data_IF_765495937311
#
_entry.id   IF_765495937311
#
_cell.length_a   1.000
_cell.length_b   1.000
_cell.length_c   1.000
_cell.angle_alpha   90.00
_cell.angle_beta   90.00
_cell.angle_gamma   90.00
#
_symmetry.space_group_name_H-M   'P 1'
#
loop_
_entity.id
_entity.type
_entity.pdbx_description
1 polymer ?
#
# COMPACT_ATOMS: atom_id res chain seq x y z
N UNK A 1 17.42 7.08 -17.25
CA UNK A 1 16.58 6.16 -16.50
C UNK A 1 17.55 4.65 -15.98
N UNK A 2 18.02 4.66 -14.46
CA UNK A 2 18.55 3.82 -14.05
C UNK A 2 17.66 3.11 -13.04
N UNK A 3 17.58 1.34 -14.12
CA UNK A 3 16.37 0.98 -13.71
C UNK A 3 17.07 -0.33 -12.13
N UNK A 4 18.07 -0.11 -12.07
CA UNK A 4 19.00 -0.87 -11.48
C UNK A 4 18.53 0.05 -9.37
N UNK A 5 17.94 0.72 -9.90
CA UNK A 5 17.26 2.02 -8.76
C UNK A 5 15.86 1.98 -8.17
N UNK A 6 15.45 0.88 -9.10
CA UNK A 6 13.85 0.96 -9.23
C UNK A 6 13.79 -0.32 -8.26
N UNK A 7 12.80 -0.54 -7.30
CA UNK A 7 12.24 -1.78 -6.46
C UNK A 7 11.83 -2.66 -7.43
N UNK A 8 11.82 -3.96 -6.69
CA UNK A 8 11.25 -5.23 -7.47
C UNK A 8 9.54 -5.14 -7.92
N UNK A 9 9.19 -4.39 -6.83
CA UNK A 9 7.77 -4.40 -7.48
C UNK A 9 7.38 -3.05 -8.44
N UNK A 10 8.30 -2.41 -8.71
CA UNK A 10 8.56 -0.75 -9.41
C UNK A 10 8.56 -1.37 -10.74
N UNK A 11 9.74 -2.45 -10.94
CA UNK A 11 10.51 -3.18 -12.34
C UNK A 11 9.12 -4.12 -12.72
N UNK A 12 8.40 -4.63 -11.82
CA UNK A 12 6.83 -5.73 -12.21
C UNK A 12 5.87 -4.80 -12.89
N UNK A 13 5.82 -3.59 -11.97
CA UNK A 13 4.52 -2.49 -12.79
C UNK A 13 5.05 -2.19 -14.16
N UNK A 14 6.16 -1.59 -14.68
CA UNK A 14 7.03 -1.31 -15.67
C UNK A 14 6.63 -1.90 -16.86
N UNK A 15 7.40 -3.66 -16.29
CA UNK A 15 7.08 -4.35 -17.26
C UNK A 15 5.53 -5.14 -17.27
N UNK A 16 4.51 -4.87 -16.59
CA UNK A 16 3.49 -5.44 -16.97
C UNK A 16 2.41 -4.27 -18.03
N UNK A 17 3.02 -3.13 -18.49
CA UNK A 17 2.37 -2.44 -19.01
C UNK A 17 2.26 -2.84 -20.66
N UNK A 18 3.55 -3.46 -20.88
CA UNK A 18 3.60 -4.24 -22.29
C UNK A 18 2.42 -5.30 -22.76
N UNK A 19 2.18 -6.08 -21.19
CA UNK A 19 1.26 -6.85 -21.84
C UNK A 19 -0.15 -6.44 -21.31
N UNK A 20 -0.01 -5.17 -20.79
CA UNK A 20 -1.62 -4.94 -20.65
C UNK A 20 -2.08 -3.70 -22.11
N UNK A 21 -0.48 -3.38 -23.09
CA UNK A 21 -1.20 -2.59 -24.32
C UNK A 21 -1.42 -3.67 -25.43
N UNK A 22 -0.93 -4.42 -24.96
CA UNK A 22 -1.14 -5.92 -26.06
C UNK A 22 -2.24 -6.46 -25.93
N UNK A 23 -2.82 -6.40 -24.32
CA UNK A 23 -4.97 -6.98 -24.22
C UNK A 23 -5.33 -6.24 -24.66
N UNK A 24 -5.77 -4.93 -24.49
CA UNK A 24 -6.39 -3.68 -25.06
C UNK A 24 -6.27 -3.09 -26.32
N UNK A 25 -4.86 -3.62 -27.19
CA UNK A 25 -4.81 -3.40 -28.89
C UNK A 25 -4.11 -2.46 -28.71
N UNK A 26 -3.20 -1.38 -27.73
CA UNK A 26 -2.94 -0.30 -28.23
C UNK A 26 -1.07 -0.21 -28.47
N UNK A 27 -1.37 0.49 -29.14
CA UNK A 27 0.57 0.61 -29.84
C UNK A 27 1.21 1.48 -28.90
N UNK A 28 0.54 2.51 -28.06
CA UNK A 28 1.18 3.31 -26.98
C UNK A 28 0.94 3.05 -25.85
N UNK A 29 1.67 3.02 -25.47
CA UNK A 29 2.13 2.57 -23.46
C UNK A 29 2.22 4.09 -22.83
N UNK A 30 0.96 4.42 -22.07
CA UNK A 30 1.10 5.53 -21.61
C UNK A 30 0.45 5.63 -20.21
N UNK A 31 -0.07 6.36 -19.30
CA UNK A 31 0.04 6.65 -17.64
C UNK A 31 -1.39 5.56 -17.19
N UNK A 32 -2.42 6.01 -18.26
CA UNK A 32 -3.15 4.27 -18.07
C UNK A 32 -3.01 3.40 -17.87
N UNK A 33 -2.41 2.39 -18.77
CA UNK A 33 -1.61 1.40 -18.86
C UNK A 33 -0.62 0.97 -17.14
N UNK A 34 0.15 2.23 -16.77
CA UNK A 34 1.46 2.11 -16.02
C UNK A 34 0.39 2.46 -14.76
N UNK A 35 -1.26 3.09 -14.68
CA UNK A 35 -2.13 3.33 -13.20
C UNK A 35 -2.88 1.59 -13.27
N UNK A 36 -3.14 1.20 -14.28
CA UNK A 36 -3.32 -0.47 -14.39
C UNK A 36 -2.50 -0.98 -13.52
N UNK A 37 -1.78 -1.02 -14.12
CA UNK A 37 -0.70 -2.36 -13.90
C UNK A 37 0.13 -1.81 -12.14
N UNK A 38 -0.04 -0.52 -11.92
CA UNK A 38 0.57 0.07 -10.11
C UNK A 38 -1.02 -1.03 -9.74
N UNK A 39 -1.95 -0.98 -10.25
CA UNK A 39 -3.61 -1.13 -8.99
C UNK A 39 -3.31 -2.62 -9.01
N UNK A 40 -3.15 -3.33 -9.67
CA UNK A 40 -3.31 -4.78 -10.17
C UNK A 40 -2.31 -5.88 -9.94
N UNK A 41 -1.28 -5.37 -9.84
CA UNK A 41 0.43 -6.18 -9.55
C UNK A 41 -0.20 -7.32 -8.09
N UNK A 42 0.19 -8.02 -7.53
CA UNK A 42 0.07 -8.82 -6.33
C UNK A 42 0.58 -7.57 -5.28
N UNK A 43 -0.45 -7.84 -4.29
CA UNK A 43 0.21 -7.16 -3.11
C UNK A 43 0.54 -5.18 -3.30
N UNK A 44 -0.67 -5.31 -4.15
CA UNK A 44 -0.03 -3.77 -4.72
C UNK A 44 -0.72 -2.66 -3.61
N UNK A 45 0.52 -2.06 -2.98
CA UNK A 45 0.88 -1.00 -2.14
C UNK A 45 -0.42 0.46 -2.29
N UNK A 46 -0.27 0.45 -3.68
CA UNK A 46 -1.28 1.52 -4.58
C UNK A 46 -2.80 1.34 -4.16
N UNK A 47 -3.04 0.13 -4.55
CA UNK A 47 -4.23 -0.46 -4.08
C UNK A 47 -4.51 -0.32 -2.60
N UNK A 48 -3.73 -0.45 -2.46
CA UNK A 48 -4.03 0.07 -0.14
C UNK A 48 -4.49 1.29 0.16
N UNK A 49 -3.53 2.12 -0.86
CA UNK A 49 -3.83 3.26 -0.34
C UNK A 49 -5.04 4.31 -1.25
N UNK A 50 -5.35 3.80 -2.01
CA UNK A 50 -6.57 4.21 -2.52
C UNK A 50 -7.52 3.92 -2.15
N UNK A 51 -7.90 3.00 -0.95
CA UNK A 51 -9.08 1.96 -0.45
C UNK A 51 -8.81 3.06 0.92
N UNK A 52 -7.42 3.31 1.72
CA UNK A 52 -7.47 4.02 2.91
C UNK A 52 -7.83 5.71 2.32
N UNK A 53 -7.70 5.87 1.27
CA UNK A 53 -8.38 7.41 0.73
C UNK A 53 -9.87 7.30 0.58
N UNK A 54 -10.34 6.07 1.19
CA UNK A 54 -12.25 6.30 0.83
C UNK A 54 -12.28 5.73 -0.19
N UNK A 55 -11.98 5.68 -1.44
CA UNK A 55 -12.08 5.27 -3.07
C UNK A 55 -11.89 3.41 -2.71
N UNK A 56 -13.49 3.01 -3.42
CA UNK A 56 -13.82 2.30 -3.93
C UNK A 56 -12.95 1.65 -4.97
N UNK A 57 -12.09 0.58 -4.36
CA UNK A 57 -10.86 0.20 -5.74
C UNK A 57 -11.34 -0.87 -6.67
N UNK A 58 -12.32 -1.03 -6.86
CA UNK A 58 -13.18 -1.75 -7.96
C UNK A 58 -13.45 -1.24 -8.74
N UNK A 59 -14.32 -0.05 -8.65
CA UNK A 59 -14.74 0.90 -9.25
C UNK A 59 -13.56 1.94 -10.11
N UNK A 60 -12.90 2.16 -9.03
CA UNK A 60 -11.17 2.73 -9.40
C UNK A 60 -10.72 2.39 -10.64
N UNK A 61 -10.36 0.91 -10.53
CA UNK A 61 -9.97 0.00 -11.43
C UNK A 61 -10.85 -0.31 -12.96
N UNK A 62 -12.07 -0.08 -13.25
CA UNK A 62 -13.14 -0.07 -14.05
C UNK A 62 -13.46 1.13 -14.64
N UNK A 63 -13.13 2.47 -13.87
CA UNK A 63 -12.61 3.88 -14.69
C UNK A 63 -11.30 3.55 -15.57
N UNK A 64 -10.19 2.94 -14.97
CA UNK A 64 -8.68 3.12 -15.35
C UNK A 64 -9.42 2.01 -17.00
N UNK A 65 -9.93 0.71 -16.68
CA UNK A 65 -9.97 -0.05 -17.72
C UNK A 65 -11.13 0.45 -18.90
N UNK A 66 -11.94 1.27 -18.23
CA UNK A 66 -12.89 2.19 -19.41
C UNK A 66 -12.13 3.03 -20.04
N UNK A 67 -11.11 3.99 -19.72
CA UNK A 67 -9.96 4.97 -20.20
C UNK A 67 -9.18 3.72 -21.10
N UNK A 68 -8.51 2.74 -20.69
CA UNK A 68 -8.08 1.95 -21.94
C UNK A 68 -8.72 1.85 -22.64
N UNK A 69 -10.05 1.02 -22.37
CA UNK A 69 -10.21 0.77 -24.01
C UNK A 69 -11.03 1.65 -24.64
N UNK A 70 -10.77 2.64 -24.31
CA UNK A 70 -10.92 4.31 -25.14
C UNK A 70 -10.29 4.92 -25.99
N UNK A 71 -8.82 4.01 -25.79
CA UNK A 71 -7.52 4.53 -26.54
C UNK A 71 -7.68 3.57 -28.28
N UNK A 72 -7.15 4.38 -28.77
CA UNK A 72 -6.60 4.04 -30.40
C UNK A 72 -6.32 2.39 -30.17
N UNK A 73 -6.75 1.35 -31.25
CA UNK A 73 -6.14 0.25 -31.23
C UNK A 73 -5.70 0.11 -32.41
N UNK A 74 -4.72 -0.74 -32.37
CA UNK A 74 -4.33 -1.13 -33.56
C UNK A 74 -4.07 -2.16 -34.05
N UNK A 75 -4.59 -3.22 -35.15
CA UNK A 75 -4.38 -4.53 -36.02
C UNK A 75 -3.01 -4.93 -35.78
N UNK A 76 -2.46 -6.04 -36.12
CA UNK A 76 -1.29 -6.05 -36.84
C UNK A 76 -0.40 -6.39 -35.78
N UNK A 77 1.28 -6.52 -36.26
CA UNK A 77 2.25 -6.96 -35.85
C UNK A 77 2.87 -5.41 -35.45
N UNK A 78 2.78 -4.89 -34.59
CA UNK A 78 2.72 -3.41 -34.01
C UNK A 78 3.92 -2.77 -32.72
N UNK A 79 5.08 -2.51 -32.98
CA UNK A 79 5.85 -1.97 -32.24
C UNK A 79 5.33 -1.38 -31.29
N UNK A 80 5.32 -1.70 -30.17
CA UNK A 80 4.66 -0.67 -29.01
C UNK A 80 6.27 0.19 -28.56
N UNK A 81 5.55 1.47 -28.26
CA UNK A 81 6.23 2.58 -27.37
C UNK A 81 5.65 3.28 -26.73
N UNK A 82 6.61 3.44 -25.41
CA UNK A 82 6.56 4.49 -24.66
C UNK A 82 6.07 6.04 -24.58
N UNK A 83 4.89 5.88 -24.49
CA UNK A 83 4.54 8.14 -24.33
C UNK A 83 5.30 8.90 -23.66
N UNK A 84 5.40 9.72 -24.64
CA UNK A 84 6.56 10.96 -23.40
C UNK A 84 5.71 11.25 -21.89
N UNK A 85 4.93 11.30 -21.85
CA UNK A 85 3.93 11.56 -20.66
C UNK A 85 4.57 10.84 -19.48
N UNK A 86 4.09 8.95 -20.28
CA UNK A 86 4.80 8.47 -18.92
C UNK A 86 6.30 8.11 -18.66
N UNK A 87 6.92 8.05 -19.71
CA UNK A 87 8.18 8.52 -19.74
C UNK A 87 9.15 9.53 -18.71
N UNK A 88 8.37 10.91 -18.79
CA UNK A 88 8.23 11.85 -17.39
C UNK A 88 8.23 11.40 -16.48
N UNK A 89 7.02 10.75 -15.97
CA UNK A 89 6.98 9.97 -14.79
C UNK A 89 7.86 9.01 -14.23
N UNK A 90 8.35 8.45 -15.23
CA UNK A 90 9.76 7.43 -14.51
C UNK A 90 10.98 8.29 -14.31
N UNK A 91 11.05 9.55 -15.04
CA UNK A 91 12.22 10.06 -15.25
C UNK A 91 11.89 10.96 -13.54
N UNK A 92 10.75 11.82 -13.60
CA UNK A 92 10.65 12.50 -12.42
C UNK A 92 10.44 11.65 -10.95
N UNK A 93 10.23 10.37 -11.36
CA UNK A 93 10.48 9.05 -9.94
C UNK A 93 11.29 9.10 -9.02
N UNK A 94 12.44 9.84 -10.00
CA UNK A 94 14.12 9.41 -8.92
C UNK A 94 14.14 10.72 -8.39
N UNK A 95 13.66 11.88 -8.51
CA UNK A 95 13.51 13.00 -8.05
C UNK A 95 12.42 12.78 -6.63
N UNK A 96 11.78 12.10 -6.74
CA UNK A 96 10.82 11.95 -5.72
C UNK A 96 11.53 11.34 -5.03
N UNK A 97 11.99 10.05 -4.99
CA UNK A 97 12.59 9.27 -4.56
C UNK A 97 13.96 10.17 -3.53
N UNK A 98 14.24 11.43 -3.90
CA UNK A 98 15.50 11.73 -3.64
C UNK A 98 15.03 12.75 -2.38
N UNK A 99 13.76 13.58 -2.98
CA UNK A 99 13.02 14.65 -2.07
C UNK A 99 12.57 13.58 -0.68
N UNK A 100 12.53 12.27 -0.76
CA UNK A 100 12.16 11.47 -0.07
C UNK A 100 13.24 10.96 1.25
N UNK A 101 14.31 11.40 0.57
CA UNK A 101 15.72 10.54 1.30
C UNK A 101 15.81 8.88 1.01
N UNK A 102 15.31 8.54 0.01
CA UNK A 102 15.24 7.23 -0.76
C UNK A 102 16.27 7.02 -1.32
N UNK A 103 16.34 5.48 -1.32
CA UNK A 103 18.28 5.30 -2.04
C UNK A 103 17.52 4.31 -3.13
N UNK A 104 16.30 4.14 -3.12
CA UNK A 104 15.58 3.41 -4.53
C UNK A 104 14.31 3.95 -4.99
N UNK A 105 13.88 4.32 -6.26
CA UNK A 105 12.68 4.14 -6.57
C UNK A 105 11.32 3.28 -6.63
N UNK A 106 10.26 3.44 -5.54
CA UNK A 106 9.58 2.65 -5.17
C UNK A 106 8.17 2.63 -5.91
N UNK A 107 7.15 2.44 -6.09
CA UNK A 107 5.91 2.23 -6.29
C UNK A 107 5.30 3.67 -6.07
N UNK A 108 4.92 4.18 -4.84
CA UNK A 108 4.67 5.43 -4.35
C UNK A 108 5.37 6.55 -4.82
N UNK A 109 6.43 6.34 -5.41
CA UNK A 109 7.43 7.73 -5.80
C UNK A 109 7.33 7.54 -7.46
N UNK A 110 6.77 6.80 -8.07
CA UNK A 110 6.01 6.71 -9.27
C UNK A 110 4.80 7.21 -9.32
N UNK A 111 3.95 6.78 -8.56
CA UNK A 111 1.95 7.08 -8.12
C UNK A 111 2.26 8.94 -7.84
N UNK A 112 3.79 9.41 -6.56
CA UNK A 112 3.79 10.28 -7.50
C UNK A 112 4.15 11.33 -8.00
N UNK A 113 4.89 11.10 -9.23
CA UNK A 113 5.74 11.77 -9.97
C UNK A 113 4.47 11.44 -10.95
N UNK A 114 3.55 11.18 -10.85
CA UNK A 114 2.33 10.29 -11.76
C UNK A 114 1.17 12.03 -11.51
N UNK A 115 1.06 11.66 -10.28
CA UNK A 115 0.14 12.94 -9.39
C UNK A 115 0.84 14.33 -9.92
N UNK A 116 2.11 13.90 -9.71
CA UNK A 116 2.75 15.43 -9.99
C UNK A 116 3.03 16.37 -11.95
N UNK A 117 2.64 15.38 -12.99
CA UNK A 117 2.62 15.50 -14.28
C UNK A 117 1.46 14.31 -14.86
N UNK A 118 0.41 14.49 -14.55
CA UNK A 118 -0.78 13.53 -15.07
C UNK A 118 -0.87 13.90 -16.36
N UNK A 119 -1.22 13.01 -17.51
CA UNK A 119 -1.80 13.52 -18.52
C UNK A 119 -3.19 13.62 -18.32
N UNK A 120 -3.99 14.22 -19.42
CA UNK A 120 -5.20 14.57 -19.69
C UNK A 120 -6.35 13.82 -18.84
N UNK A 121 -6.09 12.47 -19.10
CA UNK A 121 -7.18 11.52 -18.90
C UNK A 121 -7.08 11.31 -17.66
N UNK A 122 -5.52 11.06 -17.06
CA UNK A 122 -5.33 10.67 -15.41
C UNK A 122 -5.73 11.53 -14.70
N UNK A 123 -5.33 12.69 -15.14
CA UNK A 123 -5.32 14.29 -14.61
C UNK A 123 -7.40 14.32 -13.86
N UNK A 124 -7.98 13.98 -14.62
CA UNK A 124 -9.38 13.84 -15.18
C UNK A 124 -10.10 13.00 -13.98
N UNK A 125 -9.45 11.81 -13.96
CA UNK A 125 -9.74 10.79 -13.33
C UNK A 125 -9.49 11.45 -11.90
N UNK A 126 -8.24 11.69 -11.37
CA UNK A 126 -7.96 12.24 -10.42
C UNK A 126 -8.32 13.17 -9.71
N UNK A 127 -9.09 14.36 -10.17
CA UNK A 127 -9.94 15.13 -10.24
C UNK A 127 -11.31 15.09 -9.47
N UNK A 128 -11.68 13.71 -10.10
CA UNK A 128 -12.97 12.81 -10.19
C UNK A 128 -12.82 12.32 -8.63
N UNK A 129 -11.66 11.65 -7.96
CA UNK A 129 -11.98 10.87 -6.85
C UNK A 129 -11.34 12.06 -5.76
N UNK A 130 -10.56 12.85 -6.30
CA UNK A 130 -10.27 13.80 -5.48
C UNK A 130 -8.62 13.45 -4.78
N UNK A 131 -7.96 12.79 -5.22
CA UNK A 131 -6.53 12.34 -5.24
C UNK A 131 -5.75 13.50 -5.54
N UNK A 132 -4.75 13.74 -4.84
CA UNK A 132 -4.09 14.91 -4.78
C UNK A 132 -3.16 14.39 -3.95
N UNK A 133 -2.11 15.09 -4.44
CA UNK A 133 -0.32 14.92 -3.62
C UNK A 133 -0.20 14.67 -1.79
N UNK A 134 -1.26 15.82 -1.26
CA UNK A 134 -0.92 16.16 0.22
C UNK A 134 -1.61 14.95 0.89
N UNK A 135 -3.41 14.38 -0.05
CA UNK A 135 -4.28 13.48 0.38
C UNK A 135 -3.08 11.89 0.05
N UNK A 136 -2.56 11.86 -0.47
CA UNK A 136 -1.80 10.64 -1.12
C UNK A 136 -0.57 10.73 -0.13
N UNK A 137 0.25 11.70 0.11
CA UNK A 137 1.19 11.56 1.16
C UNK A 137 0.62 11.49 2.88
N UNK A 138 -0.52 11.64 3.13
CA UNK A 138 -0.54 11.78 4.13
C UNK A 138 -1.38 10.33 4.47
N UNK A 139 -1.50 9.92 3.89
CA UNK A 139 -2.45 8.21 3.86
C UNK A 139 -0.78 7.50 3.64
N UNK A 140 -0.38 7.86 2.82
CA UNK A 140 1.08 6.92 2.69
C UNK A 140 1.65 7.12 4.21
N UNK A 141 2.06 8.20 4.84
CA UNK A 141 2.55 8.15 5.85
C UNK A 141 2.07 7.54 7.18
N UNK A 142 0.50 7.17 6.84
CA UNK A 142 0.27 5.70 8.00
C UNK A 142 0.45 4.59 7.87
N UNK A 143 1.34 4.01 6.21
CA UNK A 143 1.77 2.80 6.21
C UNK A 143 2.76 2.38 6.33
N UNK A 144 3.87 3.28 5.75
CA UNK A 144 4.89 3.61 5.45
C UNK A 144 5.81 4.01 7.09
N UNK A 145 4.76 4.77 7.88
CA UNK A 145 5.78 5.45 9.17
C UNK A 145 7.14 6.38 8.71
N UNK A 146 7.79 6.02 9.31
CA UNK A 146 9.26 6.64 9.32
C UNK A 146 10.09 6.02 8.49
N UNK A 147 10.16 4.77 7.68
CA UNK A 147 10.77 4.09 7.27
C UNK A 147 11.41 4.57 5.69
N UNK A 148 12.48 3.97 5.54
CA UNK A 148 13.14 4.91 4.43
C UNK A 148 13.46 3.75 3.45
N UNK A 149 13.04 3.88 2.21
CA UNK A 149 13.48 2.62 0.73
C UNK A 149 14.66 2.36 0.60
N UNK A 150 15.68 1.78 1.69
CA UNK A 150 16.76 1.42 1.10
C UNK A 150 16.89 -0.10 0.77
N UNK A 151 16.06 -0.74 0.34
CA UNK A 151 16.28 -2.40 0.30
C UNK A 151 15.28 -1.78 -1.54
N UNK A 152 15.91 -3.09 -2.28
CA UNK A 152 14.81 -3.58 -3.43
C UNK A 152 13.72 -3.78 -3.16
N UNK A 153 13.50 -4.51 -2.28
CA UNK A 153 11.53 -5.13 -1.62
C UNK A 153 11.37 -4.76 -0.35
N UNK A 154 11.04 -3.06 -0.71
CA UNK A 154 11.13 -2.79 1.11
C UNK A 154 9.12 -2.63 0.87
N UNK A 155 8.26 -2.59 0.15
CA UNK A 155 7.14 -3.28 0.08
C UNK A 155 6.87 -4.56 0.96
N UNK A 156 7.19 -5.60 1.19
CA UNK A 156 7.42 -6.52 1.76
C UNK A 156 7.48 -6.09 3.15
N UNK A 157 8.11 -5.39 3.49
CA UNK A 157 8.29 -4.89 5.13
C UNK A 157 7.04 -3.96 5.27
N UNK A 158 6.76 -3.41 4.24
CA UNK A 158 5.39 -2.47 4.35
C UNK A 158 4.06 -3.19 5.01
N UNK A 159 3.40 -2.81 5.84
CA UNK A 159 1.97 -3.21 6.73
C UNK A 159 2.08 -4.97 6.90
N UNK A 160 3.05 -5.25 7.51
CA UNK A 160 3.31 -6.99 7.72
C UNK A 160 2.90 -6.75 8.74
N UNK A 161 2.48 -6.08 9.70
CA UNK A 161 1.62 -6.64 11.34
C UNK A 161 0.04 -6.81 10.92
N UNK A 162 -0.23 -5.77 9.92
CA UNK A 162 -2.13 -6.35 9.02
C UNK A 162 -1.71 -7.46 8.21
N UNK A 163 -0.94 -8.09 7.50
CA UNK A 163 -0.39 -9.17 6.81
C UNK A 163 -0.48 -9.98 7.46
N UNK A 164 0.31 -10.00 9.01
CA UNK A 164 0.28 -11.36 9.48
C UNK A 164 -0.32 -11.55 10.74
N UNK A 165 -0.59 -10.19 11.32
CA UNK A 165 -0.61 -10.16 12.44
C UNK A 165 -2.51 -9.91 12.22
N UNK A 166 -3.05 -10.04 13.68
CA UNK A 166 -4.07 -9.37 13.73
C UNK A 166 -4.80 -8.53 14.91
N UNK A 167 -5.22 -7.36 14.33
CA UNK A 167 -5.34 -6.56 15.34
C UNK A 167 -6.63 -6.60 16.18
N UNK A 168 -6.07 -7.15 17.72
CA UNK A 168 -6.95 -7.47 19.00
C UNK A 168 -8.33 -6.44 19.05
N UNK A 169 -7.72 -4.93 18.78
CA UNK A 169 -8.49 -4.48 19.68
C UNK A 169 -9.38 -3.90 18.90
N UNK A 170 -9.15 -4.21 17.41
CA UNK A 170 -10.27 -3.80 16.17
C UNK A 170 -11.37 -4.70 16.39
N UNK A 171 -10.61 -6.41 16.53
CA UNK A 171 -11.65 -6.84 16.84
C UNK A 171 -12.77 -7.10 18.47
N UNK A 172 -12.23 -6.95 19.44
CA UNK A 172 -12.51 -6.35 20.62
C UNK A 172 -13.79 -5.15 20.01
N UNK A 173 -13.63 -4.27 19.68
CA UNK A 173 -14.61 -3.54 19.36
C UNK A 173 -15.67 -3.63 18.19
N UNK A 174 -15.71 -4.88 17.60
CA UNK A 174 -16.56 -5.33 17.13
C UNK A 174 -17.33 -6.40 17.49
N UNK A 175 -17.10 -6.62 18.41
CA UNK A 175 -17.27 -7.37 19.75
C UNK A 175 -17.04 -9.13 19.43
N UNK A 176 -15.68 -9.56 18.52
CA UNK A 176 -15.75 -10.61 17.84
C UNK A 176 -14.56 -11.52 18.85
N UNK A 177 -14.48 -11.34 20.26
CA UNK A 177 -13.77 -11.60 20.86
C UNK A 177 -14.51 -12.26 21.72
N UNK A 178 -14.15 -13.73 22.55
CA UNK A 178 -15.08 -14.03 23.30
C UNK A 178 -14.53 -13.30 24.96
N UNK A 179 -15.49 -13.41 25.91
CA UNK A 179 -14.87 -12.99 27.46
C UNK A 179 -13.97 -13.62 28.34
N UNK A 180 -13.27 -12.90 28.30
CA UNK A 180 -11.65 -13.92 28.88
C UNK A 180 -12.38 -13.72 30.27
N UNK A 181 -12.32 -14.55 31.61
CA UNK A 181 -12.84 -14.94 32.67
C UNK A 181 -11.39 -15.48 33.49
N UNK A 182 -11.36 -14.79 34.86
CA UNK A 182 -10.15 -15.60 35.55
C UNK A 182 -8.97 -15.24 35.38
N UNK A 183 -8.55 -14.01 34.39
CA UNK A 183 -7.17 -13.77 34.19
C UNK A 183 -6.56 -12.27 34.40
N UNK A 184 -7.68 -11.79 35.67
CA UNK A 184 -7.24 -10.24 35.49
C UNK A 184 -6.03 -9.86 36.66
N UNK A 185 -5.13 -10.98 36.68
CA UNK A 185 -4.20 -11.03 37.26
C UNK A 185 -2.69 -11.04 36.46
N UNK A 186 -2.64 -12.07 35.74
CA UNK A 186 -2.18 -11.82 34.76
C UNK A 186 -2.29 -10.57 33.56
N UNK A 187 -3.49 -10.32 33.45
CA UNK A 187 -3.49 -9.03 32.64
C UNK A 187 -2.94 -7.64 33.89
N UNK A 188 -3.59 -7.39 34.96
CA UNK A 188 -2.42 -6.14 35.31
C UNK A 188 -1.08 -6.34 35.51
N UNK A 189 -0.90 -7.37 35.73
CA UNK A 189 0.55 -7.49 35.39
C UNK A 189 1.27 -7.80 34.10
N UNK A 190 0.45 -7.65 32.97
CA UNK A 190 1.23 -7.13 31.82
C UNK A 190 0.79 -5.78 31.08
N UNK A 191 0.05 -5.25 31.85
CA UNK A 191 -0.19 -3.66 32.11
C UNK A 191 0.93 -3.11 32.53
N UNK A 192 0.88 -3.69 33.86
CA UNK A 192 2.19 -2.70 34.63
C UNK A 192 3.49 -3.20 33.91
N UNK A 193 3.77 -3.96 33.32
CA UNK A 193 4.99 -4.27 32.78
C UNK A 193 5.10 -3.30 31.18
N UNK A 194 4.09 -3.16 30.71
CA UNK A 194 3.85 -2.55 29.42
C UNK A 194 3.60 -0.73 29.68
N UNK A 195 3.67 -0.51 30.52
CA UNK A 195 3.40 1.23 31.96
C UNK A 195 4.73 1.22 31.83
N UNK A 196 5.66 0.87 31.96
CA UNK A 196 7.16 0.69 32.28
C UNK A 196 7.79 1.91 31.21
N UNK A 197 9.05 2.51 32.05
CA UNK A 197 9.67 3.50 31.06
C UNK A 197 10.94 2.83 30.27
N UNK A 198 11.15 1.96 30.88
CA UNK A 198 12.16 0.71 30.31
C UNK A 198 12.05 -1.11 30.65
N UNK A 199 12.39 -2.00 29.97
CA UNK A 199 11.96 -3.37 30.33
C UNK A 199 10.40 -3.75 30.15
N UNK A 200 10.03 -2.80 29.45
CA UNK A 200 8.49 -3.32 29.03
C UNK A 200 7.52 -3.91 28.37
N UNK A 201 8.56 -5.19 28.31
CA UNK A 201 8.29 -6.50 27.03
C UNK A 201 8.35 -7.14 27.87
N UNK A 202 6.50 -7.17 27.98
CA UNK A 202 6.11 -8.55 29.06
C UNK A 202 6.36 -10.08 28.50
N UNK A 203 6.70 -11.28 28.21
CA UNK A 203 6.65 -12.40 28.32
C UNK A 203 5.70 -13.37 28.94
N UNK A 204 5.38 -13.72 28.36
CA UNK A 204 4.04 -15.06 29.10
C UNK A 204 4.18 -16.33 28.10
N UNK A 205 4.74 -17.34 29.64
CA UNK A 205 5.38 -18.47 29.67
C UNK A 205 4.23 -19.47 30.02
N UNK A 206 4.07 -20.84 29.70
CA UNK A 206 3.46 -22.00 30.06
C UNK A 206 3.50 -22.92 28.59
N UNK A 207 2.77 -24.05 29.42
CA UNK A 207 2.58 -25.27 28.48
C UNK A 207 1.19 -24.58 27.10
N UNK A 208 1.08 -25.00 26.50
CA UNK A 208 -0.14 -25.06 25.22
C UNK A 208 -1.52 -25.33 25.91
N UNK A 209 -2.26 -24.77 25.30
CA UNK A 209 -3.78 -24.67 26.06
C UNK A 209 -4.17 -23.96 27.43
N UNK A 210 -3.07 -23.45 28.18
CA UNK A 210 -3.27 -23.04 29.25
C UNK A 210 -3.85 -21.22 29.16
N UNK A 211 -4.07 -20.60 28.03
CA UNK A 211 -4.57 -19.60 27.99
C UNK A 211 -3.99 -18.26 27.76
N UNK A 212 -2.84 -18.20 27.15
CA UNK A 212 -2.12 -17.35 27.25
C UNK A 212 -2.87 -16.29 25.87
N UNK A 213 -3.29 -16.57 25.09
CA UNK A 213 -3.90 -16.03 23.70
C UNK A 213 -4.77 -15.16 24.76
N UNK A 214 -5.77 -16.07 25.83
CA UNK A 214 -6.61 -15.57 26.44
C UNK A 214 -6.06 -14.06 27.30
N UNK A 215 -4.77 -14.45 28.08
CA UNK A 215 -4.49 -13.03 28.40
C UNK A 215 -4.76 -11.32 27.47
N UNK A 216 -3.81 -11.66 26.31
CA UNK A 216 -3.76 -10.98 25.13
C UNK A 216 -5.06 -10.11 24.69
N UNK A 217 -6.16 -11.15 24.46
CA UNK A 217 -7.29 -10.59 24.27
C UNK A 217 -8.18 -10.16 25.24
N UNK A 218 -7.74 -10.22 26.40
CA UNK A 218 -8.46 -9.71 27.74
C UNK A 218 -8.04 -8.48 28.08
N UNK A 219 -6.44 -8.09 27.64
CA UNK A 219 -6.07 -6.86 27.43
C UNK A 219 -6.41 -6.12 26.25
N UNK A 220 -6.81 -6.64 25.43
CA UNK A 220 -7.50 -5.75 24.12
C UNK A 220 -9.18 -5.14 24.48
N UNK A 221 -9.61 -6.11 25.63
CA UNK A 221 -10.92 -6.06 25.67
C UNK A 221 -11.10 -4.88 26.63
N UNK A 222 -10.07 -4.75 27.78
CA UNK A 222 -9.78 -3.57 28.72
C UNK A 222 -9.31 -2.32 27.38
N UNK A 223 -8.73 -2.18 27.14
CA UNK A 223 -8.12 -0.88 26.18
C UNK A 223 -9.61 -0.39 25.51
N UNK A 224 -10.25 -1.62 24.67
CA UNK A 224 -11.11 -0.71 24.28
C UNK A 224 -12.79 -0.11 25.33
N UNK A 225 -12.56 -0.80 26.51
CA UNK A 225 -13.48 -0.56 27.79
C UNK A 225 -12.69 1.01 28.65
N UNK A 226 -11.32 1.14 28.06
CA UNK A 226 -10.97 2.88 28.89
C UNK A 226 -10.21 1.93 30.15
N UNK A 227 -10.47 0.45 30.79
CA UNK A 227 -9.98 0.35 32.28
C UNK A 227 -8.71 0.17 32.53
#
# INVERSE_FOLDING_TARGET
>A
MNINKFTQKSIEAVNNCEKIAYDYGNQEIDQEHFLYSLMTIEDSLIANLIEKMDINKDTFIKNIETLLSQKTKVSGNVNLYVSNDLNKVLVNAEDEAKRMGDAYVSVEHLMLAMIAAPNKAIKQLFKTYGITRDKFLSVLATVRGNQSVNSDNPEATYDTLNKYGQDLVEKAKEGKLDPVIGRDNEIRNVIRILSRKTKNNPVLIGEPGVGKTAVVEGLAQRIVRGD
#
